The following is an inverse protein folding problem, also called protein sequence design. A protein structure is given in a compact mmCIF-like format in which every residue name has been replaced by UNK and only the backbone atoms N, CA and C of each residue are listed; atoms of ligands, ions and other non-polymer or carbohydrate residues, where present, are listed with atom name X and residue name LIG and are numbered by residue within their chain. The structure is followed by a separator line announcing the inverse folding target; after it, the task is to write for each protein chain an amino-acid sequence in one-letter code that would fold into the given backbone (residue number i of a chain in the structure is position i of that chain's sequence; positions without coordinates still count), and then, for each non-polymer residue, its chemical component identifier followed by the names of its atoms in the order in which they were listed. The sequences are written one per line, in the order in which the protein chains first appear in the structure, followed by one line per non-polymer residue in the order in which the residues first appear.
data_IF_543249390060
#
_entry.id   IF_543249390060
#
_cell.length_a   1.000
_cell.length_b   1.000
_cell.length_c   1.000
_cell.angle_alpha   90.00
_cell.angle_beta   90.00
_cell.angle_gamma   90.00
#
_symmetry.space_group_name_H-M   'P 1'
#
loop_
_entity.id
_entity.type
_entity.pdbx_description
1 polymer ?
#
# COMPACT_ATOMS: atom_id res chain seq x y z
N UNK A 1 8.04 7.01 11.66
CA UNK A 1 8.22 5.30 11.13
C UNK A 1 9.63 4.97 11.37
N UNK A 2 8.63 3.42 12.27
CA UNK A 2 10.43 2.44 12.74
C UNK A 2 10.36 2.75 13.95
N UNK A 3 9.96 3.56 15.14
CA UNK A 3 10.04 3.52 16.56
C UNK A 3 9.53 2.36 16.90
N UNK A 4 8.24 1.88 16.53
CA UNK A 4 7.59 1.03 16.86
C UNK A 4 8.66 -0.30 16.78
N UNK A 5 9.50 -0.55 16.39
CA UNK A 5 10.61 -1.67 16.43
C UNK A 5 11.27 -1.83 17.71
N UNK A 6 11.37 -0.91 18.49
CA UNK A 6 11.93 -0.55 19.47
C UNK A 6 11.07 -0.70 21.17
N UNK A 7 9.62 -0.73 20.62
CA UNK A 7 8.47 -0.98 21.44
C UNK A 7 7.53 -2.73 21.63
N UNK A 8 8.72 -3.58 20.32
CA UNK A 8 8.19 -4.99 20.41
C UNK A 8 8.67 -5.65 21.40
N UNK A 9 8.28 -6.58 21.47
CA UNK A 9 8.39 -8.05 23.12
C UNK A 9 9.55 -8.69 22.81
N UNK A 10 10.14 -9.39 23.01
CA UNK A 10 10.84 -10.68 23.17
C UNK A 10 10.59 -11.22 21.81
N UNK A 11 9.42 -11.92 21.65
CA UNK A 11 8.71 -12.45 20.96
C UNK A 11 8.63 -11.62 19.03
N UNK A 12 8.73 -10.33 19.29
CA UNK A 12 8.85 -9.32 18.10
C UNK A 12 7.22 -8.94 18.22
N UNK A 13 6.15 -9.02 18.75
CA UNK A 13 5.20 -8.32 19.05
C UNK A 13 5.11 -7.29 19.50
N UNK A 14 4.25 -6.29 18.71
CA UNK A 14 3.80 -5.28 19.04
C UNK A 14 3.12 -5.05 20.55
N UNK A 15 3.29 -4.39 21.36
CA UNK A 15 2.48 -4.20 22.94
C UNK A 15 0.91 -3.53 22.76
N UNK A 16 0.19 -4.40 23.08
CA UNK A 16 -1.56 -3.62 23.04
C UNK A 16 -1.55 -2.37 23.83
N UNK A 17 -1.12 -1.90 24.44
CA UNK A 17 -1.08 -0.50 25.13
C UNK A 17 0.00 -0.39 25.42
N UNK A 18 0.68 1.13 24.28
CA UNK A 18 2.26 1.69 24.53
C UNK A 18 2.66 2.36 25.60
N UNK A 19 1.20 2.54 26.62
CA UNK A 19 1.42 3.41 27.69
C UNK A 19 1.45 2.56 28.96
N UNK A 20 1.38 1.26 28.41
CA UNK A 20 1.00 0.19 29.83
C UNK A 20 2.74 0.28 30.59
N UNK A 21 2.40 0.55 32.06
CA UNK A 21 3.87 0.13 32.95
C UNK A 21 4.86 -0.88 32.74
N UNK A 22 4.43 -2.05 32.46
CA UNK A 22 4.82 -3.69 31.78
C UNK A 22 5.98 -3.27 30.78
N UNK A 23 6.21 -2.27 29.76
CA UNK A 23 6.80 -1.91 28.36
C UNK A 23 8.46 -1.40 29.75
N UNK A 24 8.53 -1.75 31.03
CA UNK A 24 9.56 -1.24 31.27
C UNK A 24 10.43 -2.42 31.78
N UNK A 25 9.59 -3.31 31.82
CA UNK A 25 9.95 -4.50 31.82
C UNK A 25 10.73 -5.23 30.61
N UNK A 26 12.47 -5.05 31.19
CA UNK A 26 13.63 -5.40 29.75
C UNK A 26 13.93 -6.97 29.45
N UNK A 27 12.96 -8.09 30.07
CA UNK A 27 12.80 -9.64 29.73
C UNK A 27 11.99 -9.40 28.80
N UNK A 28 11.18 -8.52 28.96
CA UNK A 28 9.44 -8.97 28.05
C UNK A 28 9.77 -7.77 26.89
N UNK A 29 10.69 -6.18 27.18
CA UNK A 29 10.45 -5.53 26.08
C UNK A 29 12.04 -5.14 26.29
N UNK A 30 13.08 -5.88 25.83
CA UNK A 30 14.37 -5.46 25.58
C UNK A 30 14.87 -4.36 24.93
N UNK A 31 14.32 -3.85 23.76
CA UNK A 31 14.66 -2.49 23.28
C UNK A 31 13.71 -1.49 23.74
N UNK A 32 12.93 -1.22 24.12
CA UNK A 32 11.83 -0.09 25.21
C UNK A 32 12.66 1.07 25.42
N UNK A 33 14.31 0.82 25.94
CA UNK A 33 14.57 2.12 26.59
C UNK A 33 15.28 2.95 25.25
N UNK A 34 15.61 2.05 24.21
CA UNK A 34 15.77 3.24 23.47
C UNK A 34 14.79 3.75 21.98
N UNK A 35 13.05 3.45 22.84
CA UNK A 35 12.46 3.98 22.17
C UNK A 35 12.30 5.45 21.80
N UNK A 36 11.98 6.52 21.23
CA UNK A 36 11.59 7.74 21.54
C UNK A 36 9.85 8.19 22.02
N UNK A 37 9.65 9.51 23.05
CA UNK A 37 8.36 9.56 23.31
C UNK A 37 7.68 9.88 22.24
N UNK A 38 6.35 9.30 22.03
CA UNK A 38 5.20 9.39 21.49
C UNK A 38 5.09 11.04 21.36
N UNK A 39 4.53 10.77 19.73
CA UNK A 39 3.80 12.59 19.51
C UNK A 39 2.28 12.57 19.69
N UNK A 40 1.73 12.61 20.58
CA UNK A 40 0.59 12.84 21.27
C UNK A 40 -0.04 14.17 20.56
N UNK A 41 -1.05 13.21 20.08
CA UNK A 41 -2.28 15.02 19.29
C UNK A 41 -3.68 14.21 20.53
N UNK A 42 -4.29 15.39 20.95
CA UNK A 42 -5.64 15.68 21.13
C UNK A 42 -6.67 16.12 19.99
N UNK A 43 -7.83 15.20 19.22
CA UNK A 43 -8.16 15.56 18.09
C UNK A 43 -9.34 16.05 18.11
N UNK A 44 -10.14 17.09 18.14
CA UNK A 44 -11.38 17.65 18.61
C UNK A 44 -12.48 17.77 17.61
N UNK A 45 -13.94 18.09 17.97
CA UNK A 45 -15.11 17.56 16.87
C UNK A 45 -14.38 18.77 15.91
N UNK A 46 -14.60 18.09 14.96
CA UNK A 46 -14.42 18.54 13.30
C UNK A 46 -13.07 18.90 13.08
N UNK A 47 -11.93 18.65 13.69
CA UNK A 47 -10.47 18.24 13.41
C UNK A 47 -10.55 17.79 12.76
N UNK A 48 -8.96 17.21 11.35
CA UNK A 48 -8.89 16.50 11.00
C UNK A 48 -7.70 16.06 10.97
N UNK A 49 -7.09 14.48 10.84
CA UNK A 49 -5.70 14.42 11.28
C UNK A 49 -5.51 13.55 10.06
N UNK A 50 -3.92 13.86 9.53
CA UNK A 50 -3.42 13.03 8.69
C UNK A 50 -2.42 12.27 9.28
N UNK A 51 -2.22 10.52 8.72
CA UNK A 51 -1.44 9.63 9.57
C UNK A 51 -0.55 9.41 8.39
N UNK A 52 0.78 9.82 8.26
CA UNK A 52 1.80 9.32 7.39
C UNK A 52 1.62 7.81 7.26
N UNK A 53 2.31 7.48 6.06
CA UNK A 53 2.63 5.87 5.23
C UNK A 53 3.66 5.22 6.96
N UNK A 54 3.36 4.03 7.27
CA UNK A 54 4.30 3.43 8.29
C UNK A 54 4.50 4.21 10.06
N UNK A 55 3.83 4.90 9.52
CA UNK A 55 3.08 5.81 11.43
C UNK A 55 2.46 4.65 12.10
N UNK A 56 3.56 3.53 12.86
CA UNK A 56 3.05 2.98 14.09
C UNK A 56 1.99 4.32 15.10
N UNK A 57 0.62 3.75 15.46
CA UNK A 57 -0.26 4.82 16.29
C UNK A 57 -1.03 4.08 17.07
N UNK A 58 -1.69 4.61 18.15
CA UNK A 58 -2.92 4.24 18.46
C UNK A 58 -3.87 4.91 18.88
N UNK A 59 -5.11 5.21 19.20
CA UNK A 59 -6.03 5.58 19.33
C UNK A 59 -7.11 5.64 20.71
N UNK A 60 -7.21 6.61 21.30
CA UNK A 60 -7.77 6.48 22.29
C UNK A 60 -8.98 7.35 22.63
N UNK A 61 -10.07 7.24 22.34
CA UNK A 61 -11.60 8.06 23.14
C UNK A 61 -11.44 8.19 24.17
N UNK A 62 -11.59 10.00 24.47
CA UNK A 62 -11.60 10.52 25.69
C UNK A 62 -13.07 10.84 26.04
N UNK A 63 -13.75 10.90 25.20
CA UNK A 63 -15.10 11.21 25.28
C UNK A 63 -15.84 9.92 24.38
N UNK A 64 -17.34 10.05 24.45
CA UNK A 64 -18.29 9.47 23.23
C UNK A 64 -18.00 9.75 22.16
N UNK A 65 -17.18 9.10 21.23
CA UNK A 65 -16.69 9.61 20.10
C UNK A 65 -17.55 8.89 18.65
N UNK A 66 -17.72 9.93 17.76
CA UNK A 66 -17.67 9.40 16.41
C UNK A 66 -16.93 9.78 15.14
N UNK A 67 -16.53 8.88 14.63
CA UNK A 67 -15.06 9.41 13.87
C UNK A 67 -15.42 8.69 12.70
N UNK A 68 -14.63 9.32 11.34
CA UNK A 68 -15.36 8.64 9.85
C UNK A 68 -13.41 8.53 9.70
N UNK A 69 -13.14 7.19 8.82
CA UNK A 69 -11.47 7.52 9.01
C UNK A 69 -11.53 6.50 7.77
N UNK A 70 -10.49 6.68 6.60
CA UNK A 70 -9.73 6.13 5.48
C UNK A 70 -8.83 6.15 5.42
N UNK A 71 -7.94 4.79 4.88
CA UNK A 71 -6.84 4.75 4.46
C UNK A 71 -7.15 4.99 2.84
N UNK A 72 -5.69 5.40 2.19
CA UNK A 72 -6.03 5.63 0.53
C UNK A 72 -4.26 5.51 0.46
N UNK A 73 -3.95 5.28 -1.10
CA UNK A 73 -2.74 4.67 -1.91
C UNK A 73 -2.66 5.84 -3.14
N UNK A 74 -1.05 6.08 -3.40
CA UNK A 74 -1.29 7.15 -4.06
C UNK A 74 0.14 6.77 -4.60
N UNK A 75 0.80 8.05 -5.98
CA UNK A 75 2.05 7.97 -6.15
C UNK A 75 3.13 7.96 -5.21
N UNK A 76 2.68 9.03 -4.08
CA UNK A 76 3.90 9.02 -3.15
C UNK A 76 3.92 7.34 -2.43
N UNK A 77 3.15 6.84 -2.07
CA UNK A 77 2.93 5.28 -1.28
C UNK A 77 2.87 4.31 -1.65
N UNK A 78 2.69 3.65 -2.64
CA UNK A 78 2.17 2.70 -4.12
C UNK A 78 3.25 1.93 -3.48
N UNK A 79 4.73 2.52 -3.77
CA UNK A 79 6.13 1.73 -3.84
C UNK A 79 5.85 0.62 -2.02
N UNK A 80 5.26 1.77 -1.29
CA UNK A 80 5.23 1.20 0.31
C UNK A 80 4.05 0.01 0.28
N UNK A 81 3.12 -0.37 -0.22
CA UNK A 81 1.99 -0.62 -0.73
C UNK A 81 2.72 -2.25 -0.97
N UNK A 82 3.46 -2.12 -1.94
CA UNK A 82 3.86 -3.19 -2.90
C UNK A 82 5.30 -4.12 -1.81
N UNK A 83 5.79 -3.12 -1.01
CA UNK A 83 6.95 -3.75 -0.11
C UNK A 83 5.73 -4.61 1.40
N UNK A 84 4.57 -3.72 1.94
CA UNK A 84 4.06 -4.46 2.76
C UNK A 84 3.61 -5.66 2.36
N UNK A 85 3.01 -5.84 0.95
CA UNK A 85 2.61 -7.32 0.39
C UNK A 85 3.37 -8.26 0.66
N UNK A 86 4.84 -7.94 -0.14
CA UNK A 86 5.53 -8.60 -0.04
C UNK A 86 6.32 -9.46 1.24
N UNK A 87 5.88 -8.87 2.35
CA UNK A 87 6.05 -8.59 3.67
C UNK A 87 5.01 -9.62 4.14
N UNK A 88 3.61 -9.56 3.74
CA UNK A 88 2.73 -10.22 4.07
C UNK A 88 1.93 -11.85 3.80
N UNK A 89 2.86 -12.03 2.52
CA UNK A 89 2.82 -12.99 1.85
C UNK A 89 4.14 -13.73 2.29
N UNK A 90 5.21 -13.26 2.67
CA UNK A 90 6.29 -13.99 3.36
C UNK A 90 5.73 -14.34 4.94
N UNK A 91 4.84 -13.15 5.39
CA UNK A 91 4.54 -14.04 6.61
C UNK A 91 3.89 -15.33 6.31
N UNK A 92 2.46 -15.20 5.78
CA UNK A 92 1.74 -16.22 5.28
C UNK A 92 2.72 -17.48 4.96
N UNK A 93 3.73 -17.10 3.98
CA UNK A 93 4.58 -18.16 3.53
C UNK A 93 5.37 -19.00 4.40
N UNK A 94 5.46 -18.31 5.84
CA UNK A 94 6.05 -18.81 6.75
C UNK A 94 5.64 -19.77 8.21
N UNK A 95 4.17 -19.12 8.05
CA UNK A 95 2.97 -19.38 8.97
C UNK A 95 2.81 -20.88 8.32
N UNK A 96 2.40 -21.09 7.07
CA UNK A 96 1.80 -22.26 6.74
C UNK A 96 2.77 -23.19 5.72
N UNK A 97 4.35 -23.18 6.54
CA UNK A 97 5.20 -23.55 5.50
C UNK A 97 5.13 -25.38 5.31
N UNK A 98 4.82 -25.70 6.55
CA UNK A 98 4.74 -26.85 6.81
C UNK A 98 3.64 -27.80 5.64
N UNK A 99 3.25 -27.12 5.23
CA UNK A 99 2.04 -28.06 3.71
C UNK A 99 2.56 -27.37 2.92
N UNK A 100 3.52 -26.82 2.25
CA UNK A 100 4.40 -26.40 1.33
C UNK A 100 4.47 -27.65 0.14
N UNK A 101 5.01 -28.79 0.52
CA UNK A 101 5.53 -30.09 0.35
C UNK A 101 3.99 -31.00 0.07
N UNK A 102 3.53 -31.35 1.00
CA UNK A 102 2.46 -32.34 0.61
C UNK A 102 0.45 -31.16 -0.56
N UNK A 103 0.79 -30.09 -0.49
CA UNK A 103 0.28 -29.52 -1.17
C UNK A 103 0.57 -28.49 -2.26
N UNK A 104 0.06 -29.46 -4.10
CA UNK A 104 0.41 -28.98 -5.06
C UNK A 104 0.06 -27.46 -5.34
N UNK A 105 -0.44 -27.36 -5.19
CA UNK A 105 -1.03 -25.56 -4.87
C UNK A 105 -0.74 -24.51 -3.85
N UNK A 106 0.30 -24.90 -2.90
CA UNK A 106 0.28 -24.30 -1.93
C UNK A 106 0.79 -22.90 -1.98
N UNK A 107 1.49 -22.40 -3.50
CA UNK A 107 1.46 -20.88 -3.03
C UNK A 107 -0.02 -19.69 -3.82
N UNK A 108 -0.86 -20.74 -4.50
CA UNK A 108 -2.23 -20.27 -4.21
C UNK A 108 -3.10 -19.46 -3.19
N UNK A 109 -2.48 -21.06 -1.99
CA UNK A 109 -3.35 -20.61 -0.81
C UNK A 109 -2.52 -19.60 0.09
N UNK A 110 -1.17 -19.74 -0.47
CA UNK A 110 -0.83 -18.26 0.22
C UNK A 110 -0.97 -16.87 -0.14
N UNK A 111 -1.20 -17.04 -1.18
CA UNK A 111 -2.48 -15.70 -1.85
C UNK A 111 -3.79 -15.26 -1.67
N UNK A 112 -4.31 -16.42 -1.61
CA UNK A 112 -5.87 -16.97 -0.24
C UNK A 112 -5.78 -16.39 0.93
N UNK A 113 -4.92 -17.06 1.63
CA UNK A 113 -5.04 -16.71 2.94
C UNK A 113 -4.21 -14.75 3.04
N UNK A 114 -3.15 -14.36 2.48
CA UNK A 114 -2.69 -12.74 2.61
C UNK A 114 -4.24 -11.95 1.98
N UNK A 115 -4.76 -12.69 0.91
CA UNK A 115 -6.22 -11.61 0.47
C UNK A 115 -7.24 -11.42 1.60
N UNK A 116 -6.90 -12.77 2.53
CA UNK A 116 -8.37 -12.53 3.90
C UNK A 116 -7.55 -11.64 4.84
N UNK A 117 -6.20 -11.21 4.73
CA UNK A 117 -5.62 -10.56 6.06
C UNK A 117 -5.53 -9.19 5.53
N UNK A 118 -5.17 -8.82 4.06
CA UNK A 118 -4.82 -7.62 3.39
C UNK A 118 -5.92 -6.81 3.07
N UNK A 119 -6.90 -8.10 2.29
CA UNK A 119 -8.05 -7.57 1.68
C UNK A 119 -7.19 -7.48 -0.09
N UNK A 120 -5.89 -8.31 -0.27
CA UNK A 120 -5.92 -8.09 -1.83
C UNK A 120 -4.92 -8.83 -2.01
N UNK A 121 -4.98 -9.37 -3.24
CA UNK A 121 -3.69 -10.06 -3.57
C UNK A 121 -2.56 -9.87 -4.97
N UNK A 122 -1.63 -10.43 -4.98
CA UNK A 122 -0.76 -9.98 -6.35
C UNK A 122 -1.52 -9.31 -7.54
N UNK A 123 -2.31 -9.97 -7.88
CA UNK A 123 -3.05 -10.33 -9.23
C UNK A 123 -4.31 -9.03 -9.42
N UNK A 124 -4.57 -8.40 -7.77
CA UNK A 124 -5.54 -8.01 -7.81
C UNK A 124 -4.77 -6.45 -7.64
N UNK A 125 -3.56 -6.47 -7.36
CA UNK A 125 -2.46 -5.36 -7.25
C UNK A 125 -2.09 -5.02 -7.94
N UNK A 126 -2.20 -5.83 -9.10
CA UNK A 126 -1.59 -6.04 -10.55
C UNK A 126 -3.07 -5.00 -11.60
N UNK A 127 -4.06 -5.50 -10.75
CA UNK A 127 -4.84 -4.55 -11.40
C UNK A 127 -5.56 -3.69 -10.89
N UNK A 128 -5.21 -3.23 -9.98
CA UNK A 128 -5.11 -1.93 -9.13
C UNK A 128 -3.79 -0.90 -9.73
N UNK A 129 -2.96 -1.16 -10.18
CA UNK A 129 -1.94 -0.57 -10.77
C UNK A 129 -2.75 -0.27 -12.38
N UNK A 130 -2.82 -1.26 -13.22
CA UNK A 130 -3.00 -1.17 -14.67
C UNK A 130 -4.46 0.03 -14.34
N UNK A 131 -5.45 -0.25 -13.61
CA UNK A 131 -6.80 0.88 -13.53
C UNK A 131 -5.98 2.23 -13.67
N UNK A 132 -4.66 2.30 -12.30
CA UNK A 132 -4.57 3.54 -12.26
C UNK A 132 -3.63 4.75 -13.04
N UNK A 133 -3.04 3.47 -13.70
CA UNK A 133 -2.51 3.96 -15.23
C UNK A 133 -2.69 3.96 -16.57
N UNK A 134 -4.29 3.26 -16.81
CA UNK A 134 -4.98 3.67 -17.76
C UNK A 134 -5.94 4.80 -17.53
N UNK A 135 -5.98 5.14 -16.49
CA UNK A 135 -6.82 6.43 -16.22
C UNK A 135 -5.83 7.71 -16.39
N UNK A 136 -4.52 7.24 -15.55
CA UNK A 136 -3.47 8.50 -15.83
C UNK A 136 -3.23 8.78 -17.91
N UNK A 137 -2.83 7.29 -18.12
CA UNK A 137 -2.23 7.39 -19.73
C UNK A 137 -4.07 8.32 -20.54
N UNK A 138 -5.11 7.94 -20.28
CA UNK A 138 -6.23 8.58 -20.60
C UNK A 138 -6.45 10.09 -20.51
N UNK A 139 -5.69 10.52 -19.30
CA UNK A 139 -5.49 12.40 -18.98
C UNK A 139 -4.48 12.11 -20.04
N UNK A 140 -3.48 11.91 -20.10
CA UNK A 140 -2.05 12.90 -21.16
C UNK A 140 -2.42 12.74 -22.56
N UNK A 141 -3.51 11.46 -22.93
CA UNK A 141 -3.44 11.15 -24.28
C UNK A 141 -4.89 12.50 -24.63
N UNK A 142 -5.93 12.38 -23.73
CA UNK A 142 -7.15 13.02 -24.46
C UNK A 142 -7.13 14.81 -24.10
N UNK A 143 -5.79 15.01 -23.81
CA UNK A 143 -5.70 16.28 -23.04
C UNK A 143 -6.72 17.28 -21.99
N UNK A 144 -6.39 18.30 -21.63
CA UNK A 144 -7.08 18.99 -20.18
C UNK A 144 -8.81 19.66 -21.33
N UNK A 145 -9.26 19.43 -22.38
CA UNK A 145 -9.94 19.89 -22.89
C UNK A 145 -11.53 19.56 -22.44
N UNK A 146 -11.77 19.97 -21.14
CA UNK A 146 -12.73 19.64 -20.78
C UNK A 146 -13.27 21.06 -19.70
N UNK A 147 -11.96 21.41 -19.58
CA UNK A 147 -12.61 22.69 -18.06
C UNK A 147 -13.86 23.01 -18.34
N UNK A 148 -14.98 22.97 -19.19
CA UNK A 148 -16.10 23.40 -19.16
C UNK A 148 -17.24 22.52 -19.01
N UNK A 149 -17.07 21.24 -18.96
CA UNK A 149 -18.21 20.12 -18.94
C UNK A 149 -18.23 19.11 -17.57
N UNK A 150 -16.64 19.33 -16.70
CA UNK A 150 -16.83 18.58 -15.49
C UNK A 150 -17.33 18.72 -14.20
N UNK A 151 -18.18 19.75 -14.03
CA UNK A 151 -18.48 19.70 -12.76
C UNK A 151 -19.36 18.52 -11.88
N UNK A 152 -18.51 18.03 -11.02
CA UNK A 152 -18.87 16.95 -10.22
C UNK A 152 -18.82 15.57 -10.63
N UNK A 153 -18.12 15.19 -11.39
CA UNK A 153 -17.32 13.43 -11.77
C UNK A 153 -16.00 13.58 -10.83
N UNK A 154 -16.01 11.92 -10.50
CA UNK A 154 -14.33 11.46 -9.67
C UNK A 154 -13.34 11.73 -10.94
N UNK A 155 -13.63 11.84 -12.09
CA UNK A 155 -13.07 12.00 -13.68
C UNK A 155 -12.36 13.27 -13.38
N UNK A 156 -13.29 14.72 -13.40
CA UNK A 156 -12.74 16.02 -12.70
C UNK A 156 -11.87 16.11 -11.56
N UNK A 157 -11.87 15.68 -10.56
CA UNK A 157 -10.77 15.90 -9.42
C UNK A 157 -9.69 15.18 -10.11
N UNK A 158 -9.32 14.41 -10.76
CA UNK A 158 -8.24 14.00 -11.04
C UNK A 158 -7.51 14.46 -12.33
N UNK A 159 -8.33 15.21 -13.25
CA UNK A 159 -8.01 15.87 -14.22
C UNK A 159 -7.64 17.22 -13.71
N UNK A 160 -8.12 17.99 -12.56
CA UNK A 160 -7.25 18.63 -12.11
C UNK A 160 -6.19 19.11 -11.65
N UNK A 161 -5.84 17.95 -11.36
CA UNK A 161 -3.95 17.65 -11.04
C UNK A 161 -2.48 18.32 -11.99
N UNK A 162 -3.19 17.78 -13.53
CA UNK A 162 -2.80 18.04 -14.49
C UNK A 162 -1.30 17.21 -15.07
N UNK A 163 -1.25 17.83 -16.10
CA UNK A 163 0.12 16.84 -16.91
C UNK A 163 1.16 16.02 -15.93
N UNK A 164 1.98 17.02 -15.31
CA UNK A 164 3.19 16.53 -14.34
C UNK A 164 2.89 15.74 -12.96
N UNK A 165 1.93 15.49 -12.49
CA UNK A 165 1.18 14.72 -11.87
C UNK A 165 0.81 13.11 -12.33
N UNK A 166 0.09 13.54 -13.36
CA UNK A 166 0.03 12.37 -14.42
C UNK A 166 1.30 11.59 -14.63
N UNK A 167 2.03 12.46 -14.98
CA UNK A 167 3.93 11.85 -15.48
C UNK A 167 4.40 11.45 -14.08
N UNK A 168 3.79 11.74 -12.93
CA UNK A 168 4.64 11.75 -11.78
C UNK A 168 3.74 10.25 -11.53
N UNK A 169 2.73 10.01 -11.53
CA UNK A 169 2.28 8.50 -10.88
C UNK A 169 2.47 7.90 -11.79
N UNK A 170 2.28 7.68 -13.01
CA UNK A 170 3.19 6.84 -14.40
C UNK A 170 4.43 6.49 -14.13
N UNK A 171 4.74 7.10 -13.47
CA UNK A 171 6.86 7.06 -13.53
C UNK A 171 7.01 6.21 -11.98
N UNK A 172 5.96 6.49 -11.04
CA UNK A 172 5.42 5.43 -9.75
C UNK A 172 5.46 4.30 -9.94
N UNK A 173 3.97 3.86 -10.57
CA UNK A 173 3.76 2.63 -11.42
C UNK A 173 4.63 1.73 -11.96
N UNK A 174 5.29 2.18 -12.72
CA UNK A 174 6.24 1.64 -13.74
C UNK A 174 7.35 1.06 -13.34
N UNK A 175 8.18 1.99 -11.94
CA UNK A 175 9.07 1.66 -10.86
C UNK A 175 8.18 0.40 -10.13
N UNK A 176 6.68 0.39 -9.78
CA UNK A 176 6.56 -0.99 -8.86
C UNK A 176 6.03 -1.99 -9.99
N UNK A 177 5.69 -1.72 -10.99
CA UNK A 177 4.96 -2.55 -11.59
C UNK A 177 6.31 -3.15 -12.31
N UNK A 178 7.37 -2.71 -12.65
CA UNK A 178 9.07 -3.23 -13.11
C UNK A 178 9.38 -4.26 -11.55
N UNK A 179 8.81 -3.79 -10.25
CA UNK A 179 9.62 -4.98 -9.53
C UNK A 179 8.41 -5.47 -9.26
N UNK A 180 7.33 -5.55 -9.67
CA UNK A 180 5.94 -7.12 -9.28
C UNK A 180 6.53 -8.01 -10.53
N UNK A 181 6.49 -7.49 -11.45
CA UNK A 181 7.02 -8.57 -12.82
C UNK A 181 8.19 -9.16 -12.44
N UNK A 182 9.04 -8.87 -11.72
CA UNK A 182 10.74 -9.42 -11.29
C UNK A 182 9.72 -10.52 -10.42
N UNK A 183 9.26 -10.23 -9.61
CA UNK A 183 8.94 -10.97 -8.59
C UNK A 183 9.15 -12.46 -8.64
N UNK A 184 9.22 -13.36 -8.04
CA UNK A 184 9.33 -14.84 -8.17
C UNK A 184 7.70 -15.46 -7.89
N UNK A 185 7.60 -14.70 -6.92
CA UNK A 185 5.81 -15.16 -6.57
C UNK A 185 4.53 -14.92 -7.50
N UNK A 186 4.87 -14.15 -7.95
CA UNK A 186 4.23 -13.34 -8.70
C UNK A 186 4.54 -14.18 -10.55
N UNK A 187 5.16 -14.34 -10.94
CA UNK A 187 5.45 -15.54 -11.98
C UNK A 187 4.79 -16.64 -11.71
N UNK A 188 4.65 -16.87 -10.35
CA UNK A 188 4.08 -18.07 -9.91
C UNK A 188 2.72 -18.02 -10.84
N UNK A 189 1.74 -17.49 -10.67
CA UNK A 189 1.02 -17.13 -10.72
C UNK A 189 0.45 -17.05 -12.16
N UNK A 190 -0.74 -17.61 -12.59
CA UNK A 190 -1.81 -17.55 -13.91
C UNK A 190 -1.64 -16.12 -14.50
N UNK A 191 -0.74 -15.53 -15.27
CA UNK A 191 -0.93 -14.31 -15.68
C UNK A 191 -1.79 -14.37 -16.71
N UNK A 192 -1.99 -15.84 -17.38
CA UNK A 192 -2.84 -15.52 -18.92
C UNK A 192 -4.19 -14.73 -18.55
N UNK A 193 -4.67 -14.90 -17.42
CA UNK A 193 -5.79 -14.22 -17.09
C UNK A 193 -5.92 -12.02 -17.00
N UNK A 194 -4.14 -12.09 -17.18
CA UNK A 194 -4.48 -10.66 -16.81
C UNK A 194 -4.44 -9.60 -18.07
N UNK A 195 -4.99 -8.79 -18.58
CA UNK A 195 -5.34 -7.67 -19.43
C UNK A 195 -5.23 -6.46 -19.34
N UNK A 196 -3.99 -5.51 -19.81
CA UNK A 196 -3.51 -6.61 -20.89
C UNK A 196 -2.15 -7.34 -19.92
N UNK A 197 -1.21 -8.09 -20.92
CA UNK A 197 0.03 -8.64 -19.71
C UNK A 197 0.84 -7.83 -18.96
N UNK A 198 1.48 -7.88 -18.26
CA UNK A 198 2.07 -6.44 -17.34
C UNK A 198 3.39 -6.37 -18.03
N UNK A 199 3.95 -7.00 -19.16
CA UNK A 199 5.60 -6.39 -20.42
C UNK A 199 4.38 -5.57 -21.09
N UNK A 200 3.22 -5.84 -21.38
CA UNK A 200 2.13 -4.91 -22.14
C UNK A 200 2.33 -3.45 -21.87
N UNK A 201 1.53 -3.47 -20.66
CA UNK A 201 1.49 -2.55 -20.33
C UNK A 201 2.61 -1.84 -19.54
N UNK A 202 3.57 -2.25 -18.84
CA UNK A 202 4.80 -1.22 -19.05
C UNK A 202 5.61 -0.94 -20.04
N UNK A 203 5.52 -1.50 -21.23
CA UNK A 203 5.82 -0.62 -22.39
C UNK A 203 4.58 0.22 -22.90
N UNK A 204 3.69 0.60 -22.50
CA UNK A 204 2.56 1.20 -23.02
C UNK A 204 2.87 2.13 -21.69
N UNK A 205 3.08 2.34 -20.72
CA UNK A 205 3.28 3.42 -19.86
C UNK A 205 4.64 4.25 -20.03
N UNK A 206 5.64 3.59 -20.39
CA UNK A 206 6.93 4.13 -21.11
C UNK A 206 6.88 5.01 -21.89
N UNK A 207 6.27 4.68 -23.41
CA UNK A 207 5.71 5.49 -24.34
C UNK A 207 4.63 6.43 -24.04
N UNK A 208 3.62 6.42 -23.14
CA UNK A 208 3.30 7.54 -22.71
C UNK A 208 3.65 8.38 -22.07
N UNK A 209 4.56 8.31 -21.19
CA UNK A 209 5.77 8.97 -20.06
C UNK A 209 6.29 10.15 -21.46
N UNK A 210 6.81 9.08 -21.82
CA UNK A 210 7.81 9.83 -22.94
C UNK A 210 7.57 11.02 -23.83
N UNK A 211 6.11 10.75 -24.34
CA UNK A 211 5.07 11.40 -25.49
C UNK A 211 4.89 12.45 -24.50
N UNK A 212 4.68 12.37 -23.17
CA UNK A 212 4.34 13.71 -22.60
C UNK A 212 5.57 14.59 -22.01
N UNK A 213 6.56 14.13 -21.92
CA UNK A 213 7.73 14.91 -21.67
C UNK A 213 8.62 15.63 -23.00
N UNK A 214 8.29 14.88 -24.51
CA UNK A 214 8.61 15.74 -25.30
C UNK A 214 7.88 17.39 -25.78
#
# INVERSE_FOLDING_TARGET
PGQEDYLKDCHGNLPFDVTAPGLQDRSVYPRYNQSQPPVEIVQEAGEIVFIPSEWHHQVYNLEDTISINHNWVNGCNVAIMWCFLQDELAAVQREINEWKDPMDDWHLQCQLIMKSCTGIDYKEFYNFLKVIAENRISILENGLDDEASAKNTPKAAISTLGMLHAVFDLKRTVKVLTSLSANEDFKKLDLTSLSPPPEALLHHLKAAIDTALL
#
